data_IF_435470017083
#
_entry.id   IF_435470017083
#
_cell.length_a   1.000
_cell.length_b   1.000
_cell.length_c   1.000
_cell.angle_alpha   90.00
_cell.angle_beta   90.00
_cell.angle_gamma   90.00
#
_symmetry.space_group_name_H-M   'P 1'
#
loop_
_entity.id
_entity.type
_entity.pdbx_description
1 polymer ?
#
# COMPACT_ATOMS: atom_id res chain seq x y z
N UNK A 1 -1.40 43.08 28.43
CA UNK A 1 0.20 43.27 28.15
C UNK A 1 0.60 42.35 27.35
N UNK A 2 0.10 41.97 26.12
CA UNK A 2 0.67 41.84 24.73
C UNK A 2 1.76 40.58 24.29
N UNK A 3 1.21 40.00 23.70
CA UNK A 3 1.85 39.00 22.75
C UNK A 3 2.61 39.64 21.78
N UNK A 4 3.77 39.37 21.40
CA UNK A 4 4.40 39.19 20.36
C UNK A 4 4.52 38.20 19.29
N UNK A 5 4.11 38.34 17.91
CA UNK A 5 3.97 37.80 16.82
C UNK A 5 5.16 38.22 16.06
N UNK A 6 5.65 37.55 15.54
CA UNK A 6 6.56 37.73 14.53
C UNK A 6 7.75 37.84 14.29
N UNK A 7 8.84 37.26 14.00
CA UNK A 7 10.04 37.34 13.37
C UNK A 7 10.18 36.62 12.41
N UNK A 8 10.06 36.43 11.08
CA UNK A 8 10.76 36.09 9.72
C UNK A 8 12.06 35.54 9.87
N UNK A 9 12.05 34.07 9.64
CA UNK A 9 13.01 33.17 9.38
C UNK A 9 13.86 33.72 8.75
N UNK A 10 15.36 34.07 8.58
CA UNK A 10 15.99 34.45 8.18
C UNK A 10 17.08 33.29 7.72
N UNK A 11 17.19 32.87 6.19
CA UNK A 11 17.94 31.50 6.20
C UNK A 11 19.67 32.13 6.78
N UNK A 12 20.29 31.60 7.48
CA UNK A 12 21.95 31.52 8.11
C UNK A 12 22.56 30.99 7.06
N UNK A 13 22.89 30.41 5.61
CA UNK A 13 23.91 29.98 5.07
C UNK A 13 23.81 31.22 3.67
N UNK A 14 25.10 31.51 3.21
CA UNK A 14 25.23 32.27 2.21
C UNK A 14 25.64 30.68 1.44
N UNK A 15 25.12 30.28 0.16
CA UNK A 15 25.22 29.76 -0.74
C UNK A 15 26.96 29.63 -1.40
N UNK A 16 27.82 28.94 -1.59
CA UNK A 16 29.57 29.35 -1.61
C UNK A 16 29.47 29.73 -3.25
N UNK A 17 30.05 30.40 -3.33
CA UNK A 17 30.42 31.44 -4.74
C UNK A 17 30.53 29.83 -5.67
N UNK A 18 30.94 28.36 -5.55
CA UNK A 18 30.79 27.17 -6.49
C UNK A 18 29.82 26.63 -6.78
N UNK A 19 28.35 26.97 -5.80
CA UNK A 19 27.71 26.55 -6.55
C UNK A 19 26.71 27.19 -7.36
N UNK A 20 26.87 28.52 -7.29
CA UNK A 20 26.75 29.22 -8.36
C UNK A 20 27.27 29.37 -9.95
N UNK A 21 28.27 28.50 -9.74
CA UNK A 21 29.04 28.72 -10.92
C UNK A 21 28.44 27.17 -11.61
N UNK A 22 27.77 25.91 -11.08
CA UNK A 22 27.54 25.00 -11.63
C UNK A 22 26.19 24.70 -12.52
N UNK A 23 25.52 25.87 -11.91
CA UNK A 23 23.93 26.14 -12.14
C UNK A 23 24.03 26.64 -13.77
N UNK A 24 25.32 27.42 -13.52
CA UNK A 24 25.20 28.61 -15.07
C UNK A 24 25.70 27.37 -16.55
N UNK A 25 26.49 26.22 -15.85
CA UNK A 25 26.81 25.37 -16.62
C UNK A 25 26.37 24.38 -17.47
N UNK A 26 24.83 23.71 -16.37
CA UNK A 26 23.68 23.75 -16.94
C UNK A 26 23.11 24.30 -17.72
N UNK A 27 22.57 25.32 -17.33
CA UNK A 27 21.50 25.86 -18.23
C UNK A 27 22.10 26.67 -19.29
N UNK A 28 23.79 26.49 -19.53
CA UNK A 28 24.64 26.85 -20.89
C UNK A 28 24.32 25.28 -21.99
N UNK A 29 24.62 24.32 -21.20
CA UNK A 29 24.22 23.17 -21.98
C UNK A 29 23.06 22.81 -21.97
N UNK A 30 21.68 23.50 -21.55
CA UNK A 30 20.45 22.79 -22.21
C UNK A 30 20.40 23.65 -22.88
N UNK A 31 20.95 25.01 -23.52
CA UNK A 31 20.62 25.88 -24.37
C UNK A 31 21.39 25.68 -25.74
N UNK A 32 22.35 24.76 -25.58
CA UNK A 32 22.88 24.32 -26.82
C UNK A 32 22.91 22.79 -27.32
N UNK A 33 21.78 22.41 -26.41
CA UNK A 33 21.39 20.97 -26.41
C UNK A 33 20.75 20.93 -28.13
N UNK A 34 21.58 20.25 -29.38
CA UNK A 34 20.81 19.82 -30.20
C UNK A 34 20.50 18.17 -30.62
N UNK A 35 19.62 17.99 -30.36
CA UNK A 35 19.65 16.56 -30.65
C UNK A 35 19.94 16.19 -32.09
N UNK A 36 20.87 15.05 -32.12
CA UNK A 36 21.09 14.67 -33.47
C UNK A 36 20.38 13.40 -34.12
N UNK A 37 19.62 14.12 -34.68
CA UNK A 37 18.86 13.34 -35.91
C UNK A 37 19.73 12.14 -36.60
N UNK A 38 19.88 10.83 -35.25
CA UNK A 38 19.76 9.53 -36.21
C UNK A 38 18.91 8.91 -36.88
N UNK A 39 18.54 8.59 -38.26
CA UNK A 39 17.89 8.22 -38.51
C UNK A 39 17.68 6.41 -38.36
N UNK A 40 16.59 6.33 -37.12
CA UNK A 40 16.66 4.78 -36.97
C UNK A 40 15.65 4.11 -38.08
N UNK A 41 16.06 3.26 -38.79
CA UNK A 41 15.13 2.34 -39.54
C UNK A 41 14.25 1.93 -38.69
N UNK A 42 13.36 1.64 -39.21
CA UNK A 42 11.83 1.31 -38.42
C UNK A 42 11.75 -0.49 -38.43
N UNK A 43 11.98 -0.87 -37.72
CA UNK A 43 11.61 -2.63 -37.61
C UNK A 43 10.09 -2.90 -38.12
N UNK A 44 9.94 -4.43 -38.63
CA UNK A 44 8.44 -4.19 -38.78
C UNK A 44 7.26 -4.51 -37.54
N UNK A 45 6.18 -3.67 -38.14
CA UNK A 45 4.83 -3.83 -37.45
C UNK A 45 4.51 -5.09 -36.80
N UNK A 46 4.89 -4.72 -35.66
CA UNK A 46 4.28 -6.33 -34.57
C UNK A 46 2.54 -6.13 -34.37
N UNK A 47 1.96 -6.36 -34.24
CA UNK A 47 0.52 -5.57 -34.30
C UNK A 47 0.79 -5.19 -32.78
N UNK A 48 0.29 -4.18 -32.02
CA UNK A 48 0.44 -3.60 -31.11
C UNK A 48 -0.98 -3.84 -30.43
N UNK A 49 -1.58 -5.11 -29.56
CA UNK A 49 -2.72 -4.89 -29.13
C UNK A 49 -2.56 -3.62 -28.15
N UNK A 50 -3.48 -2.97 -28.57
CA UNK A 50 -3.90 -1.54 -27.53
C UNK A 50 -3.65 -1.97 -26.16
N UNK A 51 -2.35 -1.48 -25.32
CA UNK A 51 -2.37 -1.75 -24.11
C UNK A 51 -3.69 -0.89 -23.04
N UNK A 52 -4.41 -0.03 -23.69
CA UNK A 52 -5.12 0.67 -22.73
C UNK A 52 -6.49 -0.27 -22.27
N UNK A 53 -6.68 -1.73 -22.80
CA UNK A 53 -7.69 -2.43 -22.53
C UNK A 53 -7.51 -3.26 -21.25
N UNK A 54 -6.03 -2.87 -20.92
CA UNK A 54 -5.58 -3.71 -19.68
C UNK A 54 -5.54 -2.95 -18.40
N UNK A 55 -5.97 -1.18 -18.65
CA UNK A 55 -6.37 -0.53 -17.22
C UNK A 55 -7.61 -1.11 -16.36
N UNK A 56 -7.05 -1.40 -15.34
CA UNK A 56 -8.17 -1.75 -14.18
C UNK A 56 -8.72 -3.12 -14.43
N UNK A 57 -8.15 -4.07 -15.43
CA UNK A 57 -8.24 -5.56 -15.25
C UNK A 57 -7.97 -6.64 -14.44
N UNK A 58 -8.56 -6.82 -13.70
CA UNK A 58 -8.12 -8.29 -12.43
C UNK A 58 -7.63 -9.89 -13.59
N UNK A 59 -6.26 -10.37 -13.33
CA UNK A 59 -6.29 -11.18 -14.23
C UNK A 59 -6.20 -12.54 -12.87
N UNK A 60 -6.57 -13.36 -13.36
CA UNK A 60 -7.04 -14.49 -12.36
C UNK A 60 -6.25 -15.61 -12.71
N UNK A 61 -5.29 -16.72 -12.10
CA UNK A 61 -5.12 -17.48 -11.76
C UNK A 61 -5.58 -18.75 -11.15
N UNK A 62 -5.46 -19.63 -10.45
CA UNK A 62 -5.35 -20.70 -10.04
C UNK A 62 -5.13 -20.68 -8.37
N UNK A 63 -4.05 -20.12 -8.47
CA UNK A 63 -3.58 -19.46 -6.50
C UNK A 63 -3.66 -17.83 -6.56
N UNK A 64 -3.71 -17.12 -7.41
CA UNK A 64 -3.27 -16.25 -7.43
C UNK A 64 -4.37 -15.20 -8.10
N UNK A 65 -4.59 -13.94 -7.88
CA UNK A 65 -5.42 -12.71 -8.82
C UNK A 65 -3.98 -11.75 -8.88
N UNK A 66 -3.64 -11.37 -9.89
CA UNK A 66 -3.14 -10.02 -10.20
C UNK A 66 -3.57 -9.06 -10.56
N UNK A 67 -3.44 -7.83 -9.46
CA UNK A 67 -4.56 -6.77 -9.18
C UNK A 67 -3.41 -5.34 -9.98
N UNK A 68 -3.93 -4.83 -11.39
CA UNK A 68 -3.17 -3.42 -11.49
C UNK A 68 -3.53 -2.40 -10.71
N UNK A 69 -2.15 -1.24 -11.56
CA UNK A 69 -2.54 -0.21 -10.94
C UNK A 69 -2.40 -0.06 -9.37
N UNK A 70 -1.91 -1.22 -8.74
CA UNK A 70 -1.75 -0.82 -6.66
C UNK A 70 0.04 0.50 -6.78
N UNK A 71 -0.57 1.29 -5.82
CA UNK A 71 0.77 1.79 -5.71
C UNK A 71 1.07 0.76 -4.63
N UNK A 72 2.13 0.24 -4.60
CA UNK A 72 2.83 -0.53 -3.69
C UNK A 72 4.70 0.45 -3.99
N UNK A 73 4.75 0.69 -2.35
CA UNK A 73 6.03 1.70 -2.31
C UNK A 73 6.12 2.96 -3.10
N UNK A 74 5.08 3.40 -2.95
CA UNK A 74 5.34 4.54 -4.13
C UNK A 74 5.37 4.70 -5.51
N UNK A 75 5.10 3.47 -6.24
CA UNK A 75 5.33 2.94 -7.38
C UNK A 75 4.10 2.38 -7.67
N UNK A 76 3.42 2.87 -8.84
CA UNK A 76 1.91 1.75 -9.67
C UNK A 76 2.70 0.70 -10.27
N UNK A 77 2.42 -0.24 -9.55
CA UNK A 77 2.44 -1.78 -10.27
C UNK A 77 1.46 -2.87 -10.14
N UNK A 78 1.83 -4.22 -11.03
CA UNK A 78 0.55 -5.09 -10.20
C UNK A 78 1.32 -5.83 -9.31
N UNK A 79 0.30 -6.05 -8.25
CA UNK A 79 0.60 -6.89 -7.68
C UNK A 79 -0.25 -8.66 -7.47
N UNK A 80 0.71 -9.59 -7.54
CA UNK A 80 -0.28 -10.59 -7.19
C UNK A 80 -1.16 -10.95 -5.86
N UNK A 81 -2.18 -10.85 -5.43
CA UNK A 81 -2.96 -11.34 -4.18
C UNK A 81 -2.61 -12.50 -4.28
N UNK A 82 -2.44 -13.73 -3.39
CA UNK A 82 -2.99 -15.40 -3.39
C UNK A 82 -4.33 -15.18 -2.74
N UNK A 83 -4.88 -16.25 -3.16
CA UNK A 83 -6.13 -16.72 -2.95
C UNK A 83 -5.99 -17.10 -1.18
N UNK A 84 -4.72 -17.69 -0.43
CA UNK A 84 -4.73 -18.10 0.32
C UNK A 84 -4.13 -17.11 1.43
N UNK A 85 -4.12 -17.33 2.96
CA UNK A 85 -3.67 -16.49 3.73
C UNK A 85 -2.11 -16.96 3.91
N UNK A 86 -0.89 -16.25 4.44
CA UNK A 86 0.21 -16.64 4.67
C UNK A 86 -0.41 -17.35 6.34
N UNK A 87 0.22 -18.38 6.17
CA UNK A 87 0.89 -19.14 7.53
C UNK A 87 0.84 -18.26 8.48
N UNK A 88 -0.18 -19.08 9.52
CA UNK A 88 0.32 -18.37 11.48
C UNK A 88 1.44 -18.15 11.37
N UNK A 89 2.24 -17.11 12.14
CA UNK A 89 3.50 -16.46 12.05
C UNK A 89 3.54 -15.75 13.45
N UNK A 90 4.28 -16.04 14.32
CA UNK A 90 4.61 -14.91 15.59
C UNK A 90 4.93 -13.69 14.75
N UNK A 91 5.05 -12.74 15.15
CA UNK A 91 5.30 -11.17 14.43
C UNK A 91 7.04 -11.14 13.69
N UNK A 92 8.31 -11.56 14.60
CA UNK A 92 9.43 -11.61 14.56
C UNK A 92 9.81 -12.60 13.79
N UNK A 93 9.00 -13.66 13.88
CA UNK A 93 9.02 -14.82 13.09
C UNK A 93 8.60 -14.46 11.53
N UNK A 94 7.79 -13.48 11.04
CA UNK A 94 6.77 -13.05 10.05
C UNK A 94 7.91 -11.81 9.57
N UNK A 95 8.84 -11.16 10.16
CA UNK A 95 9.52 -10.12 9.79
C UNK A 95 10.75 -10.65 9.11
N UNK A 96 11.33 -12.06 10.24
CA UNK A 96 12.63 -12.56 8.99
C UNK A 96 11.96 -13.59 8.23
N UNK A 97 10.53 -13.97 8.08
CA UNK A 97 10.55 -14.52 6.98
C UNK A 97 10.29 -13.27 5.64
N UNK A 98 10.03 -12.33 5.76
CA UNK A 98 10.04 -11.28 4.84
C UNK A 98 11.05 -10.91 4.71
N UNK A 99 12.22 -10.84 5.38
CA UNK A 99 13.70 -10.01 5.16
C UNK A 99 13.95 -11.77 4.25
N UNK A 100 13.73 -12.22 4.23
CA UNK A 100 14.49 -13.65 3.48
C UNK A 100 13.75 -14.01 2.27
N UNK A 101 12.41 -13.43 2.00
CA UNK A 101 11.83 -14.09 1.18
C UNK A 101 12.10 -13.50 -0.40
N UNK A 102 11.91 -14.18 -1.08
CA UNK A 102 12.59 -14.42 -2.37
C UNK A 102 11.45 -13.24 -3.20
N UNK A 103 11.54 -13.25 -4.54
CA UNK A 103 10.75 -12.10 -5.53
C UNK A 103 9.54 -12.93 -5.71
N UNK A 104 9.81 -13.86 -5.55
CA UNK A 104 8.66 -15.07 -5.90
C UNK A 104 7.87 -15.68 -4.85
N UNK A 105 8.18 -15.32 -3.17
CA UNK A 105 7.21 -15.20 -2.35
C UNK A 105 6.21 -14.51 -1.99
N UNK A 106 5.20 -15.17 -1.60
CA UNK A 106 4.16 -13.74 -1.08
C UNK A 106 4.86 -13.71 0.41
N UNK A 107 4.37 -12.55 0.77
CA UNK A 107 4.84 -11.87 1.49
C UNK A 107 3.56 -10.80 2.63
N UNK A 108 3.71 -10.70 3.68
CA UNK A 108 2.81 -9.57 4.45
C UNK A 108 3.25 -8.25 3.96
N UNK A 109 2.67 -7.06 3.72
CA UNK A 109 3.40 -5.88 3.39
C UNK A 109 2.71 -4.99 3.91
N UNK A 110 2.45 -3.57 4.34
CA UNK A 110 2.56 -2.30 5.07
C UNK A 110 1.33 -2.03 4.75
N UNK A 111 0.25 -1.36 6.16
CA UNK A 111 -0.89 -0.52 6.04
C UNK A 111 -1.12 -0.05 4.90
N UNK A 112 -0.07 0.73 4.75
CA UNK A 112 -0.33 1.83 3.54
C UNK A 112 -0.44 0.89 1.93
N UNK A 113 -0.07 -0.33 1.85
CA UNK A 113 0.06 -0.81 0.63
C UNK A 113 -0.82 -1.81 0.80
N UNK A 114 -1.46 -2.35 1.74
CA UNK A 114 -2.87 -3.12 2.03
C UNK A 114 -4.04 -2.17 1.15
N UNK A 115 -4.20 -0.91 2.10
CA UNK A 115 -5.09 0.03 1.82
C UNK A 115 -4.99 0.27 -0.05
N UNK A 116 -3.72 0.55 -0.56
CA UNK A 116 -3.48 0.75 -2.10
C UNK A 116 -4.00 -0.50 -2.78
N UNK A 117 -3.94 -2.06 -2.26
CA UNK A 117 -4.27 -3.13 -2.78
C UNK A 117 -5.45 -2.96 -2.87
N UNK A 118 -6.79 -2.65 -1.48
CA UNK A 118 -7.98 -2.66 -1.08
C UNK A 118 -8.32 -1.78 -2.38
N UNK A 119 -7.92 -0.75 -2.67
CA UNK A 119 -8.39 0.89 -3.04
C UNK A 119 -8.01 0.23 -4.53
N UNK A 120 -6.92 -0.20 -5.50
CA UNK A 120 -7.27 -0.78 -7.02
C UNK A 120 -8.22 -2.16 -7.05
N UNK A 121 -8.70 -2.86 -5.85
CA UNK A 121 -9.55 -3.56 -6.30
C UNK A 121 -11.03 -3.14 -6.13
N UNK A 122 -11.37 -1.83 -5.45
CA UNK A 122 -12.37 -1.74 -5.09
C UNK A 122 -12.64 -1.15 -6.73
N UNK A 123 -11.51 -0.07 -7.18
CA UNK A 123 -11.81 0.85 -8.75
C UNK A 123 -11.77 -0.06 -9.94
N UNK A 124 -11.67 -1.31 -9.32
CA UNK A 124 -11.45 -2.07 -10.41
C UNK A 124 -12.95 -2.61 -11.09
N UNK A 125 -12.87 -2.43 -12.72
CA UNK A 125 -13.91 -2.74 -13.43
C UNK A 125 -14.23 -4.05 -13.45
N UNK A 126 -13.32 -4.76 -13.43
CA UNK A 126 -13.35 -6.39 -13.71
C UNK A 126 -14.44 -6.78 -12.42
N UNK A 127 -15.22 -8.33 -13.08
CA UNK A 127 -15.83 -8.72 -12.08
C UNK A 127 -15.48 -9.55 -11.19
N UNK A 128 -14.40 -10.71 -11.38
CA UNK A 128 -13.58 -10.95 -10.26
C UNK A 128 -12.81 -10.18 -9.15
N UNK A 129 -13.66 -8.31 -8.57
CA UNK A 129 -13.28 -8.05 -7.78
C UNK A 129 -14.47 -8.56 -6.33
N UNK A 130 -15.23 -8.83 -7.13
CA UNK A 130 -16.49 -9.57 -6.48
C UNK A 130 -16.00 -10.58 -5.27
N UNK A 131 -15.30 -11.44 -6.44
CA UNK A 131 -14.63 -12.74 -5.49
C UNK A 131 -13.55 -12.38 -4.22
N UNK A 132 -12.70 -11.58 -4.75
CA UNK A 132 -11.64 -10.82 -3.74
C UNK A 132 -12.07 -9.99 -2.71
N UNK A 133 -12.90 -9.25 -2.80
CA UNK A 133 -13.94 -9.01 -1.98
C UNK A 133 -14.55 -9.59 -0.63
N UNK A 134 -15.06 -11.00 -1.25
CA UNK A 134 -15.29 -12.14 -0.90
C UNK A 134 -14.44 -12.62 -0.08
N UNK A 135 -13.29 -12.90 -0.67
CA UNK A 135 -11.90 -13.35 0.16
C UNK A 135 -11.61 -12.59 1.36
N UNK A 136 -11.34 -11.03 0.97
CA UNK A 136 -10.81 -10.39 1.79
C UNK A 136 -11.71 -10.16 2.89
N UNK A 137 -13.20 -9.95 3.09
CA UNK A 137 -13.83 -10.14 3.70
C UNK A 137 -13.90 -11.23 4.83
N UNK A 138 -14.12 -12.20 4.41
CA UNK A 138 -14.03 -13.80 5.35
C UNK A 138 -12.40 -13.93 5.77
N UNK A 139 -11.55 -13.19 4.89
CA UNK A 139 -10.17 -13.38 5.59
C UNK A 139 -10.23 -12.80 6.74
N UNK A 140 -10.77 -11.22 6.72
CA UNK A 140 -10.96 -10.37 8.09
C UNK A 140 -12.00 -10.58 8.95
N UNK A 141 -12.94 -11.23 8.79
CA UNK A 141 -14.22 -11.43 9.70
C UNK A 141 -13.74 -13.11 10.39
N UNK A 142 -12.82 -13.71 9.85
CA UNK A 142 -12.44 -15.27 10.52
C UNK A 142 -11.30 -14.87 11.13
N UNK A 143 -10.39 -13.92 11.05
CA UNK A 143 -9.03 -13.74 11.39
C UNK A 143 -8.38 -12.11 11.82
N UNK A 144 -7.80 -12.03 12.90
CA UNK A 144 -6.66 -11.02 12.73
C UNK A 144 -5.75 -10.99 11.81
N UNK A 145 -5.65 -10.18 10.87
CA UNK A 145 -4.35 -10.17 9.53
C UNK A 145 -3.86 -9.21 9.81
N UNK A 146 -2.07 -10.08 10.30
CA UNK A 146 -0.73 -9.31 10.63
C UNK A 146 -0.24 -8.54 9.26
N UNK A 147 0.35 -7.65 9.38
CA UNK A 147 1.13 -6.42 8.36
C UNK A 147 2.42 -6.02 9.26
N UNK A 148 3.06 -5.20 8.31
CA UNK A 148 4.32 -5.16 8.26
C UNK A 148 4.57 -3.78 9.21
N UNK A 149 3.10 -2.79 9.38
CA UNK A 149 3.55 -1.43 9.92
C UNK A 149 3.56 -1.51 11.27
N UNK A 150 3.47 -0.69 12.31
CA UNK A 150 4.18 -1.01 13.81
C UNK A 150 3.84 0.60 13.97
N UNK A 151 3.10 0.96 15.29
CA UNK A 151 3.21 2.00 15.86
C UNK A 151 4.12 2.12 17.62
N UNK A 152 5.12 3.25 17.54
CA UNK A 152 5.62 3.37 18.24
C UNK A 152 5.29 4.62 19.43
N UNK A 153 4.91 4.10 20.58
CA UNK A 153 4.27 5.50 21.72
C UNK A 153 5.33 5.93 22.24
N UNK A 154 5.22 7.48 22.21
CA UNK A 154 6.21 8.25 22.80
C UNK A 154 5.88 9.17 23.93
N UNK A 155 5.87 8.58 25.15
CA UNK A 155 5.59 9.55 26.46
C UNK A 155 5.82 10.92 26.02
N UNK A 156 6.87 11.08 25.56
CA UNK A 156 7.40 12.91 24.69
C UNK A 156 7.68 12.62 23.36
N UNK A 157 7.31 13.92 22.85
CA UNK A 157 7.17 14.00 21.68
C UNK A 157 6.10 13.34 20.49
N UNK A 158 6.35 13.14 19.22
CA UNK A 158 4.91 12.66 18.47
C UNK A 158 5.64 11.47 18.88
N UNK A 159 3.78 10.59 19.08
CA UNK A 159 4.20 8.77 18.22
C UNK A 159 5.54 8.59 16.45
N UNK A 160 5.55 7.47 16.44
CA UNK A 160 5.89 7.13 15.28
C UNK A 160 5.19 5.91 14.87
N UNK A 161 4.53 5.94 13.43
CA UNK A 161 4.05 5.39 12.35
C UNK A 161 5.64 4.76 11.65
N UNK A 162 5.30 3.72 11.70
CA UNK A 162 6.66 2.92 11.31
C UNK A 162 6.38 1.57 9.87
N UNK A 163 6.04 1.92 8.83
CA UNK A 163 5.53 1.06 7.63
C UNK A 163 7.19 0.24 7.78
N UNK A 164 6.81 -1.04 7.04
CA UNK A 164 7.84 -1.84 6.68
C UNK A 164 8.74 -2.16 7.74
N UNK A 165 8.63 -1.99 8.98
CA UNK A 165 9.25 -2.55 10.04
C UNK A 165 10.14 -3.44 10.02
N UNK A 166 11.33 -3.17 10.52
CA UNK A 166 12.62 -3.71 10.32
C UNK A 166 12.98 -4.34 8.77
N UNK A 167 12.61 -4.03 8.17
CA UNK A 167 12.85 -4.48 6.57
C UNK A 167 13.39 -3.41 6.13
N UNK A 168 14.32 -3.66 4.82
CA UNK A 168 15.41 -2.10 3.94
C UNK A 168 14.56 -1.09 3.38
N UNK A 169 13.26 -1.23 2.95
CA UNK A 169 12.87 -0.11 2.97
C UNK A 169 11.78 0.45 3.93
N UNK A 170 12.21 0.31 5.14
CA UNK A 170 11.27 0.81 6.37
C UNK A 170 10.76 2.32 5.78
N UNK A 171 10.47 3.07 6.64
CA UNK A 171 9.89 4.70 6.45
C UNK A 171 8.95 4.76 8.30
N UNK A 172 9.86 5.81 8.71
CA UNK A 172 8.90 6.43 9.89
C UNK A 172 8.90 7.30 9.77
N UNK A 173 7.67 7.99 9.95
CA UNK A 173 7.02 9.25 10.09
C UNK A 173 6.23 9.21 11.69
N UNK A 174 6.92 10.62 11.92
CA UNK A 174 6.52 11.46 13.34
C UNK A 174 4.61 11.73 13.07
N UNK A 175 4.19 11.33 13.70
CA UNK A 175 2.57 11.29 13.88
C UNK A 175 1.93 10.87 15.33
N UNK A 176 1.26 12.49 15.39
CA UNK A 176 0.19 12.14 16.93
C UNK A 176 -0.71 10.67 16.66
N UNK A 177 -0.55 9.33 17.37
CA UNK A 177 -0.95 8.52 17.16
C UNK A 177 -1.94 8.16 18.73
N UNK A 178 -1.56 8.89 19.89
CA UNK A 178 -2.52 8.84 20.98
C UNK A 178 -3.89 10.01 20.71
N UNK A 179 -4.80 9.13 21.58
CA UNK A 179 -6.25 9.90 21.06
C UNK A 179 -7.07 8.97 21.44
N UNK A 180 -8.27 9.38 20.67
CA UNK A 180 -10.13 8.64 21.55
C UNK A 180 -10.27 7.37 20.38
N UNK A 181 -10.62 5.96 20.37
CA UNK A 181 -11.41 5.56 19.31
C UNK A 181 -12.81 6.65 18.39
N UNK A 182 -12.29 5.81 17.21
CA UNK A 182 -13.33 6.95 16.62
C UNK A 182 -13.72 6.52 14.45
N UNK A 183 -14.79 6.76 14.68
CA UNK A 183 -15.39 6.01 12.96
C UNK A 183 -14.59 6.88 12.03
N UNK A 184 -13.42 6.47 11.03
CA UNK A 184 -12.76 6.66 10.22
C UNK A 184 -13.59 8.02 9.52
N UNK A 185 -14.80 7.59 9.08
CA UNK A 185 -16.01 8.96 8.29
C UNK A 185 -15.88 10.32 9.39
N UNK A 186 -15.81 10.08 10.55
CA UNK A 186 -16.28 11.56 11.03
C UNK A 186 -15.17 11.99 11.92
N UNK A 187 -13.64 11.22 11.21
CA UNK A 187 -12.47 11.99 11.43
C UNK A 187 -12.13 13.28 11.09
N UNK A 188 -11.21 14.65 11.97
CA UNK A 188 -11.12 15.41 11.20
C UNK A 188 -9.49 15.56 11.10
N UNK A 189 -8.70 14.29 11.77
CA UNK A 189 -7.13 14.23 11.55
C UNK A 189 -6.92 13.37 9.75
N UNK A 190 -6.71 14.14 8.84
CA UNK A 190 -6.54 13.56 7.77
C UNK A 190 -5.04 13.28 7.81
N UNK A 191 -4.29 14.09 8.49
CA UNK A 191 -2.89 13.82 8.02
C UNK A 191 -2.04 12.61 8.54
N UNK A 192 -3.20 11.88 10.35
CA UNK A 192 -2.72 10.59 10.53
C UNK A 192 -2.88 9.71 9.24
N UNK A 193 -4.28 9.67 8.79
CA UNK A 193 -4.72 8.91 7.61
C UNK A 193 -3.62 8.87 6.38
N UNK A 194 -3.49 10.28 5.99
CA UNK A 194 -2.42 10.31 5.07
C UNK A 194 -0.97 9.56 5.26
N UNK A 195 -0.55 9.62 6.59
CA UNK A 195 0.94 8.89 6.78
C UNK A 195 0.39 7.47 7.13
N UNK A 196 -0.93 7.12 7.73
CA UNK A 196 -1.35 5.45 7.76
C UNK A 196 -1.65 5.13 6.80
N UNK A 197 -2.27 5.39 5.87
CA UNK A 197 -2.78 4.64 4.63
C UNK A 197 -2.63 5.46 3.28
N UNK A 198 -1.79 6.71 3.38
CA UNK A 198 -1.46 7.36 1.84
C UNK A 198 -2.74 8.06 1.37
N UNK A 199 -3.82 8.31 2.54
CA UNK A 199 -4.94 8.58 1.78
C UNK A 199 -5.58 9.87 2.49
N UNK A 200 -5.63 11.06 2.21
CA UNK A 200 -6.45 11.80 3.45
C UNK A 200 -8.15 12.27 3.04
N UNK A 201 -8.42 11.06 1.61
CA UNK A 201 -10.00 11.13 1.72
C UNK A 201 -10.66 10.17 2.99
N UNK A 202 -11.19 10.39 4.10
CA UNK A 202 -11.57 9.30 4.95
C UNK A 202 -12.81 8.92 4.51
N UNK A 203 -13.49 9.73 3.77
CA UNK A 203 -14.49 9.01 2.90
C UNK A 203 -14.78 7.66 2.19
N UNK A 204 -13.54 8.03 1.20
CA UNK A 204 -12.99 6.85 0.76
C UNK A 204 -12.79 5.73 1.51
N UNK A 205 -11.48 6.21 2.26
CA UNK A 205 -11.38 5.14 2.98
C UNK A 205 -12.54 4.27 3.66
N UNK A 206 -13.48 5.10 4.25
CA UNK A 206 -14.14 4.46 5.01
C UNK A 206 -15.33 3.66 3.56
N UNK A 207 -15.41 4.57 2.90
CA UNK A 207 -16.34 3.62 1.98
C UNK A 207 -15.86 2.30 1.13
N UNK A 208 -14.50 2.25 1.27
CA UNK A 208 -13.66 0.79 0.39
C UNK A 208 -13.74 0.06 1.54
N UNK A 209 -13.56 0.23 2.53
CA UNK A 209 -13.54 -0.86 4.25
C UNK A 209 -15.27 -1.07 4.66
N UNK A 210 -16.14 -0.40 4.40
CA UNK A 210 -17.61 -1.04 4.30
C UNK A 210 -17.81 -1.60 3.15
N UNK A 211 -17.65 -1.51 1.92
CA UNK A 211 -17.58 -2.20 0.44
C UNK A 211 -17.19 -3.54 1.01
N UNK A 212 -16.33 -3.58 1.50
CA UNK A 212 -15.62 -4.86 1.73
C UNK A 212 -16.20 -5.98 3.00
N UNK A 213 -16.45 -4.68 3.70
CA UNK A 213 -16.59 -5.76 5.51
C UNK A 213 -18.16 -5.12 5.37
N UNK A 214 -19.19 -4.65 4.86
CA UNK A 214 -20.22 -4.21 5.31
C UNK A 214 -20.57 -3.06 6.51
N UNK A 215 -19.11 -2.72 7.29
CA UNK A 215 -19.12 -2.13 8.67
C UNK A 215 -18.47 -0.81 8.24
N UNK A 216 -18.73 0.43 8.79
CA UNK A 216 -17.80 1.30 8.78
C UNK A 216 -16.77 0.98 9.70
N UNK A 217 -15.37 1.68 9.07
CA UNK A 217 -13.60 1.54 9.41
C UNK A 217 -14.21 2.49 11.16
N UNK A 218 -13.45 1.51 12.08
CA UNK A 218 -12.98 1.93 13.25
C UNK A 218 -11.76 2.29 13.24
N UNK A 219 -10.72 3.24 13.82
CA UNK A 219 -9.85 3.43 14.26
C UNK A 219 -9.49 2.77 15.81
N UNK A 220 -8.87 2.12 16.49
CA UNK A 220 -8.36 2.17 17.95
C UNK A 220 -6.97 2.66 18.32
N UNK A 221 -7.21 4.10 19.42
CA UNK A 221 -6.36 4.43 19.48
C UNK A 221 -6.50 4.26 20.99
N UNK A 222 -4.99 4.58 21.98
CA UNK A 222 -4.93 4.43 23.57
C UNK A 222 -5.05 5.93 23.46
N UNK A 223 -6.07 6.30 24.31
CA UNK A 223 -6.39 7.46 25.36
C UNK A 223 -5.11 7.92 26.24
N UNK A 224 -4.22 7.56 26.31
CA UNK A 224 -3.10 7.77 27.14
C UNK A 224 -1.90 6.98 27.05
N UNK A 225 -0.59 7.39 27.23
CA UNK A 225 0.40 6.60 27.26
C UNK A 225 0.93 6.82 29.17
N UNK A 226 1.77 5.98 29.50
CA UNK A 226 2.54 6.34 30.93
C UNK A 226 4.33 5.87 30.18
N UNK A 227 4.43 5.18 29.55
CA UNK A 227 5.99 4.67 29.15
C UNK A 227 5.65 5.04 28.21
N UNK A 228 7.44 5.17 26.99
CA UNK A 228 7.42 4.67 25.99
C UNK A 228 7.23 3.23 25.72
N UNK A 229 6.70 2.41 24.14
CA UNK A 229 6.65 1.32 23.69
C UNK A 229 5.87 1.18 22.44
N UNK A 230 6.34 -0.39 22.30
CA UNK A 230 5.75 -0.72 20.95
C UNK A 230 4.63 -1.23 20.93
N UNK A 231 3.38 -0.35 20.93
CA UNK A 231 2.30 -1.47 20.84
C UNK A 231 1.35 -0.36 19.44
N UNK A 232 0.16 -1.20 19.58
CA UNK A 232 -0.17 -1.41 17.92
C UNK A 232 -2.19 -1.16 17.90
N UNK A 233 -2.12 0.01 17.38
CA UNK A 233 -3.77 0.18 16.91
C UNK A 233 -3.93 -0.76 16.13
N UNK A 234 -5.44 -0.56 16.09
CA UNK A 234 -6.02 -1.62 15.22
C UNK A 234 -6.55 -0.60 14.27
N UNK A 235 -6.87 -1.31 12.41
CA UNK A 235 -8.46 -0.79 12.22
C UNK A 235 -8.98 -1.80 12.44
N UNK A 236 -10.16 -1.91 12.99
CA UNK A 236 -11.37 -2.69 13.69
C UNK A 236 -12.50 -2.36 13.11
N UNK A 237 -13.12 -3.45 12.51
CA UNK A 237 -13.82 -3.81 11.89
C UNK A 237 -15.41 -4.20 12.38
N UNK A 238 -15.40 -4.99 13.43
CA UNK A 238 -16.07 -5.74 15.07
C UNK A 238 -14.97 -6.05 15.85
N UNK A 239 -15.49 -6.52 16.76
CA UNK A 239 -14.81 -7.49 18.11
C UNK A 239 -14.08 -8.16 17.66
N UNK A 240 -13.99 -9.12 16.59
CA UNK A 240 -13.27 -10.46 15.89
C UNK A 240 -12.36 -9.82 14.93
N UNK A 241 -12.52 -8.68 14.27
CA UNK A 241 -12.17 -8.27 13.22
C UNK A 241 -11.32 -7.24 12.50
N UNK A 242 -10.53 -7.44 11.86
CA UNK A 242 -9.48 -5.93 11.94
C UNK A 242 -7.89 -6.27 10.89
N UNK A 243 -6.99 -5.18 11.04
CA UNK A 243 -6.34 -4.53 9.88
C UNK A 243 -5.44 -4.77 11.53
N UNK A 244 -4.15 -5.36 11.68
CA UNK A 244 -3.12 -5.31 13.28
C UNK A 244 -2.20 -4.85 12.98
N UNK A 245 -1.47 -3.46 13.49
CA UNK A 245 -0.42 -3.17 13.11
C UNK A 245 0.60 -3.95 14.63
N UNK A 246 0.54 -5.18 14.97
CA UNK A 246 0.45 -5.82 16.50
C UNK A 246 2.26 -6.27 16.52
N UNK A 247 2.78 -5.35 17.35
CA UNK A 247 3.85 -6.20 18.28
C UNK A 247 3.40 -6.94 19.40
N UNK A 248 2.10 -7.41 20.08
CA UNK A 248 1.78 -8.86 21.07
C UNK A 248 2.41 -9.44 20.68
N UNK A 249 3.44 -10.00 21.21
CA UNK A 249 4.61 -10.97 20.84
C UNK A 249 4.12 -12.51 21.34
N UNK A 250 2.43 -12.82 20.86
CA UNK A 250 1.97 -13.86 21.63
C UNK A 250 0.54 -14.34 20.25
N UNK A 251 0.08 -14.03 19.53
CA UNK A 251 -0.51 -13.98 18.40
C UNK A 251 -0.45 -14.31 16.97
N UNK A 252 -0.13 -15.86 17.15
CA UNK A 252 -0.01 -16.88 15.92
C UNK A 252 -1.29 -16.67 14.79
N UNK A 253 -1.39 -15.44 14.36
CA UNK A 253 -2.05 -15.02 13.48
C UNK A 253 -1.76 -15.11 11.70
N UNK A 254 -2.29 -15.16 10.81
CA UNK A 254 -2.08 -15.07 9.69
C UNK A 254 -1.99 -13.65 8.93
N UNK A 255 -1.30 -13.37 7.53
CA UNK A 255 -1.85 -12.39 7.33
C UNK A 255 -1.83 -12.75 5.72
N UNK A 256 -2.44 -11.52 4.97
CA UNK A 256 -2.50 -11.43 3.30
C UNK A 256 -1.05 -11.62 2.67
N UNK A 257 -1.11 -12.86 1.77
CA UNK A 257 0.13 -13.04 0.88
C UNK A 257 0.08 -12.01 -0.41
N UNK A 258 1.38 -11.41 -0.32
CA UNK A 258 1.22 -10.32 -1.80
C UNK A 258 2.92 -10.48 -2.44
N UNK A 259 2.67 -10.67 -3.82
CA UNK A 259 4.35 -10.60 -4.13
C UNK A 259 4.05 -10.02 -5.74
N UNK A 260 5.29 -8.79 -6.17
CA UNK A 260 5.75 -8.50 -7.22
C UNK A 260 5.08 -8.90 -7.94
N UNK A 261 4.38 -8.87 -9.29
CA UNK A 261 4.15 -9.81 -10.89
C UNK A 261 5.47 -9.63 -11.24
N UNK A 262 5.41 -11.16 -11.68
CA UNK A 262 6.57 -11.27 -13.16
C UNK A 262 6.04 -10.88 -14.18
N UNK A 263 6.21 -9.56 -14.79
CA UNK A 263 5.95 -9.23 -16.23
C UNK A 263 7.61 -10.07 -16.80
N UNK A 264 6.21 -11.54 -17.25
CA UNK A 264 7.42 -12.39 -18.18
C UNK A 264 6.55 -13.70 -18.68
N UNK A 265 5.56 -13.97 -17.62
CA UNK A 265 5.00 -15.47 -18.14
C UNK A 265 4.12 -14.59 -19.14
N UNK A 266 4.23 -15.04 -20.46
CA UNK A 266 3.25 -15.16 -21.42
C UNK A 266 1.88 -15.91 -20.96
N UNK A 267 0.67 -15.30 -20.28
CA UNK A 267 -0.77 -15.82 -20.32
C UNK A 267 -0.93 -16.62 -21.65
N UNK A 268 -0.36 -17.78 -21.81
CA UNK A 268 -0.96 -18.14 -23.13
C UNK A 268 -2.50 -18.17 -22.45
N UNK A 269 -3.75 -17.56 -22.38
CA UNK A 269 -4.95 -17.79 -22.95
C UNK A 269 -5.34 -18.87 -23.30
N UNK A 270 -5.22 -20.04 -22.35
CA UNK A 270 -6.29 -21.84 -23.16
C UNK A 270 -7.51 -21.47 -23.73
N UNK A 271 -7.20 -21.26 -25.08
CA UNK A 271 -8.81 -20.56 -25.77
C UNK A 271 -9.35 -22.51 -26.11
N UNK A 272 -9.52 -22.70 -24.95
CA UNK A 272 -10.61 -23.82 -24.65
C UNK A 272 -11.83 -23.83 -24.04
N UNK A 273 -12.83 -22.76 -24.56
CA UNK A 273 -13.84 -24.23 -25.46
C UNK A 273 -14.65 -23.66 -26.61
N UNK A 274 -14.78 -23.26 -27.45
CA UNK A 274 -15.37 -23.56 -28.41
C UNK A 274 -16.21 -25.01 -28.23
N UNK A 275 -17.46 -25.45 -27.94
CA UNK A 275 -18.37 -26.46 -27.91
C UNK A 275 -19.82 -25.80 -28.30
N UNK A 276 -20.16 -25.13 -29.82
CA UNK A 276 -21.24 -25.53 -30.50
C UNK A 276 -21.61 -27.61 -30.22
N UNK A 277 -22.47 -27.36 -29.74
CA UNK A 277 -23.52 -28.82 -29.61
C UNK A 277 -23.97 -29.28 -28.44
N UNK A 278 -25.50 -28.19 -28.45
CA UNK A 278 -26.45 -28.99 -28.24
C UNK A 278 -27.87 -29.01 -28.99
N UNK A 279 -27.17 -29.56 -29.95
CA UNK A 279 -28.44 -29.99 -31.02
C UNK A 279 -29.23 -31.58 -30.51
N UNK A 280 -30.21 -31.61 -29.83
CA UNK A 280 -30.89 -33.32 -29.54
C UNK A 280 -30.75 -34.47 -30.04
N UNK A 281 -31.00 -34.98 -28.43
CA UNK A 281 -31.66 -36.68 -28.80
C UNK A 281 -32.01 -37.11 -27.42
#
# INVERSE_FOLDING_TARGET
>A
MTNQLGQPYIPKRKLSDDSARDLKKIEDWIRNYKPSKEEVEEPPTTTTTSNEDLEGRIITSDDYWTIQNVNYQGKIQPLDLSKELLPRREFNDLMEYVKKAKVEDFIAISMRDTYSLFKAVYESKDKSKEEIRSFLKGSMENNWLKITTVIQHRLSGKDQIIHDYSLPNQEIINQRFVGPDELVKDSNDFELYNHLLGSKNVNEINEIFNWITGKDLRIYRFNFIKDDFFRVGCLHLSDYSGLFFNNLIHHNIPSLGVRLHKAGNKISFRKDVDDENWKSF
#
